data_IF_444269325657
#
_entry.id   IF_444269325657
#
_cell.length_a   1.000
_cell.length_b   1.000
_cell.length_c   1.000
_cell.angle_alpha   90.00
_cell.angle_beta   90.00
_cell.angle_gamma   90.00
#
_symmetry.space_group_name_H-M   'P 1'
#
loop_
_entity.id
_entity.type
_entity.pdbx_description
1 polymer ?
#
# COMPACT_ATOMS: atom_id res chain seq x y z
N UNK A 1 -12.41 3.43 17.07
CA UNK A 1 -11.27 3.79 16.24
C UNK A 1 -11.80 3.81 14.59
N UNK A 2 -11.01 4.55 13.74
CA UNK A 2 -10.93 4.34 12.51
C UNK A 2 -9.40 4.31 12.11
N UNK A 3 -9.99 2.81 11.01
CA UNK A 3 -8.74 2.42 10.65
C UNK A 3 -8.06 3.75 9.40
N UNK A 4 -6.79 4.32 9.41
CA UNK A 4 -6.76 4.97 8.66
C UNK A 4 -5.75 4.33 7.54
N UNK A 5 -5.81 4.10 6.12
CA UNK A 5 -4.86 3.69 5.03
C UNK A 5 -4.41 4.56 4.13
N UNK A 6 -3.16 4.33 4.37
CA UNK A 6 -1.89 5.30 3.25
C UNK A 6 -2.38 4.72 1.85
N UNK A 7 -2.82 5.58 0.92
CA UNK A 7 -2.75 4.72 -0.59
C UNK A 7 -1.44 5.38 -1.49
N UNK A 8 -0.82 4.84 -1.84
CA UNK A 8 0.21 5.38 -2.56
C UNK A 8 0.42 4.47 -3.61
N UNK A 9 0.12 5.31 -4.82
CA UNK A 9 0.02 5.21 -6.28
C UNK A 9 0.45 6.34 -7.25
N UNK A 10 0.89 5.77 -8.43
CA UNK A 10 0.96 7.40 -9.00
C UNK A 10 0.33 7.84 -10.14
N UNK A 11 -0.76 6.76 -10.37
CA UNK A 11 -2.35 7.00 -11.01
C UNK A 11 -2.82 7.56 -9.97
N UNK A 12 -3.50 8.91 -10.59
CA UNK A 12 -4.84 9.37 -9.38
C UNK A 12 -6.30 8.72 -9.77
N UNK A 13 -6.82 8.41 -11.10
CA UNK A 13 -7.38 7.36 -11.03
C UNK A 13 -7.75 6.01 -9.79
N UNK A 14 -6.13 5.49 -10.06
CA UNK A 14 -6.08 4.43 -9.52
C UNK A 14 -6.07 4.31 -7.65
N UNK A 15 -5.63 5.74 -6.87
CA UNK A 15 -6.12 6.21 -5.93
C UNK A 15 -7.30 6.46 -5.76
N UNK A 16 -8.33 6.74 -6.59
CA UNK A 16 -9.42 7.27 -6.21
C UNK A 16 -10.46 6.01 -6.32
N UNK A 17 -10.05 5.11 -6.80
CA UNK A 17 -10.57 3.73 -7.19
C UNK A 17 -10.64 3.22 -6.07
N UNK A 18 -9.19 3.06 -5.31
CA UNK A 18 -8.97 2.10 -3.75
C UNK A 18 -9.67 2.93 -2.69
N UNK A 19 -9.77 4.21 -2.91
CA UNK A 19 -10.16 5.05 -1.94
C UNK A 19 -11.80 4.74 -2.24
N UNK A 20 -12.20 4.66 -2.79
CA UNK A 20 -14.01 4.49 -3.25
C UNK A 20 -14.27 3.25 -2.28
N UNK A 21 -13.28 2.11 -2.87
CA UNK A 21 -13.79 0.40 -1.83
C UNK A 21 -13.20 1.01 -0.91
N UNK A 22 -12.42 1.54 0.15
CA UNK A 22 -11.90 1.88 0.99
C UNK A 22 -13.18 2.28 2.11
N UNK A 23 -13.37 3.42 1.16
CA UNK A 23 -14.53 4.12 2.10
C UNK A 23 -16.04 3.34 1.93
N UNK A 24 -16.19 2.69 0.99
CA UNK A 24 -17.68 1.76 1.35
C UNK A 24 -17.49 0.63 2.42
N UNK A 25 -16.05 0.29 2.69
CA UNK A 25 -15.76 -0.70 3.87
C UNK A 25 -15.40 0.05 5.23
N UNK A 26 -15.75 1.88 4.98
CA UNK A 26 -15.71 2.13 6.50
C UNK A 26 -14.41 2.45 6.68
N UNK A 27 -13.30 2.19 6.17
CA UNK A 27 -11.51 2.49 6.30
C UNK A 27 -11.92 4.18 5.99
N UNK A 28 -10.73 4.97 6.39
CA UNK A 28 -10.47 6.33 5.96
C UNK A 28 -9.35 5.86 5.04
N UNK A 29 -8.99 6.83 4.09
CA UNK A 29 -7.49 6.96 3.42
C UNK A 29 -7.39 7.63 3.14
N UNK A 30 -5.88 8.02 2.50
CA UNK A 30 -5.04 9.22 2.46
C UNK A 30 -4.38 9.02 1.19
N UNK A 31 -4.46 9.55 0.14
CA UNK A 31 -3.70 9.27 -0.84
C UNK A 31 -3.15 10.25 -1.76
N UNK A 32 -1.57 9.28 -2.00
CA UNK A 32 -0.29 10.61 -2.72
C UNK A 32 -0.15 9.53 -3.96
N UNK A 33 0.14 10.53 -4.51
CA UNK A 33 1.01 10.12 -5.94
C UNK A 33 2.63 9.89 -6.03
N UNK A 34 3.29 11.08 -5.18
CA UNK A 34 4.57 11.04 -5.03
C UNK A 34 4.82 9.83 -4.16
N UNK A 35 5.76 9.04 -4.68
CA UNK A 35 6.48 7.82 -3.72
C UNK A 35 7.37 8.24 -2.88
N UNK A 36 8.19 9.65 -3.28
CA UNK A 36 9.45 10.37 -2.81
C UNK A 36 8.49 10.75 -1.27
N UNK A 37 7.30 11.13 -1.01
CA UNK A 37 6.76 11.55 -0.15
C UNK A 37 5.89 10.45 1.01
N UNK A 38 6.39 9.20 1.05
CA UNK A 38 5.53 8.77 1.76
C UNK A 38 6.02 8.78 3.50
N UNK A 39 7.15 8.75 3.45
CA UNK A 39 7.94 8.78 5.05
C UNK A 39 7.10 10.36 5.34
N UNK A 40 7.02 11.15 4.97
CA UNK A 40 6.60 12.40 5.73
C UNK A 40 5.29 12.73 5.65
N UNK A 41 4.87 11.61 4.83
CA UNK A 41 3.16 11.52 4.85
C UNK A 41 2.85 10.49 6.05
N UNK A 42 3.77 9.13 6.50
CA UNK A 42 3.48 8.40 7.60
C UNK A 42 3.64 9.66 8.85
N UNK A 43 4.79 10.43 8.80
CA UNK A 43 4.66 11.04 9.87
C UNK A 43 3.40 12.14 10.45
N UNK A 44 2.79 12.42 8.98
CA UNK A 44 1.67 13.22 9.26
C UNK A 44 0.44 12.64 9.53
N UNK A 45 0.05 11.74 9.15
CA UNK A 45 -0.83 10.82 8.87
C UNK A 45 -1.09 9.85 9.80
N UNK A 46 -0.22 9.06 10.25
CA UNK A 46 -0.22 8.29 11.14
C UNK A 46 -1.18 7.07 10.23
N UNK A 47 -0.62 5.92 9.70
CA UNK A 47 -1.62 5.40 8.98
C UNK A 47 -1.31 4.18 9.90
N UNK A 48 -2.46 2.93 9.74
CA UNK A 48 -1.99 1.70 9.96
C UNK A 48 -2.28 0.86 9.15
N UNK A 49 -2.58 1.05 7.68
CA UNK A 49 -1.14 -0.10 6.91
C UNK A 49 -1.64 0.98 5.93
N UNK A 50 -0.31 0.46 5.05
CA UNK A 50 0.06 1.34 3.72
C UNK A 50 -0.48 0.07 2.45
N UNK A 51 -1.37 0.73 1.55
CA UNK A 51 -1.72 0.05 0.08
C UNK A 51 -0.22 0.63 -0.81
N UNK A 52 -0.14 -0.08 -1.58
CA UNK A 52 1.91 0.84 -2.50
C UNK A 52 1.87 0.04 -3.51
N UNK A 53 1.50 0.63 -4.85
CA UNK A 53 1.49 -0.16 -6.01
C UNK A 53 3.50 -0.20 -6.26
N UNK A 54 4.05 -0.88 -7.06
CA UNK A 54 5.30 -1.31 -7.47
C UNK A 54 5.63 -0.42 -8.42
N UNK A 55 5.31 -0.48 -9.59
CA UNK A 55 5.50 0.30 -10.92
C UNK A 55 5.22 2.02 -10.69
N UNK A 56 6.04 2.35 -10.04
CA UNK A 56 6.02 4.29 -9.77
C UNK A 56 7.15 4.80 -10.52
N UNK A 57 7.16 6.29 -10.80
CA UNK A 57 8.95 6.79 -11.36
C UNK A 57 9.18 7.33 -10.16
N UNK A 58 10.83 7.60 -10.35
CA UNK A 58 11.57 7.86 -8.90
C UNK A 58 11.75 6.84 -7.77
N UNK A 59 10.76 6.02 -7.88
CA UNK A 59 10.69 5.06 -6.51
C UNK A 59 10.10 3.90 -6.63
N UNK A 60 10.27 2.65 -7.09
CA UNK A 60 9.31 1.59 -7.15
C UNK A 60 9.09 1.06 -5.89
N UNK A 61 7.83 0.66 -5.13
CA UNK A 61 7.26 -0.21 -4.58
C UNK A 61 7.93 -1.28 -3.87
N UNK A 62 8.65 -1.95 -4.76
CA UNK A 62 9.45 -2.63 -3.48
C UNK A 62 10.65 -1.80 -3.05
N UNK A 63 11.54 -1.05 -4.06
CA UNK A 63 12.58 -0.13 -2.85
C UNK A 63 11.81 0.59 -1.49
N UNK A 64 10.62 1.03 -1.73
CA UNK A 64 9.95 1.56 -0.79
C UNK A 64 9.17 0.90 -0.15
N UNK A 65 9.16 -0.16 0.14
CA UNK A 65 8.42 -1.50 0.79
C UNK A 65 10.13 -1.42 1.65
N UNK A 66 11.12 -1.65 1.18
CA UNK A 66 12.43 -2.44 1.53
C UNK A 66 12.66 -1.14 2.82
N UNK A 67 12.88 0.26 2.36
CA UNK A 67 13.18 1.35 3.24
C UNK A 67 12.23 1.03 4.16
N UNK A 68 10.98 0.95 4.27
CA UNK A 68 10.22 1.04 5.59
C UNK A 68 10.69 -0.21 6.29
N UNK A 69 10.50 -1.27 6.12
CA UNK A 69 10.50 -2.20 7.03
C UNK A 69 11.95 -2.23 7.14
N UNK A 70 13.15 -1.55 7.22
CA UNK A 70 14.69 -1.82 7.16
C UNK A 70 14.58 -0.72 8.54
N UNK A 71 13.68 0.21 8.60
CA UNK A 71 13.46 1.02 9.23
C UNK A 71 12.51 1.16 10.56
N UNK A 72 13.60 1.02 11.77
CA UNK A 72 12.59 0.67 13.10
C UNK A 72 11.01 1.56 13.22
N UNK A 73 11.34 2.80 13.04
CA UNK A 73 10.27 3.68 12.98
C UNK A 73 8.78 3.53 12.28
N UNK A 74 9.29 2.81 11.40
CA UNK A 74 8.41 2.42 9.44
C UNK A 74 7.87 1.17 10.01
N UNK A 75 9.06 0.32 10.37
CA UNK A 75 8.80 -1.33 10.20
C UNK A 75 7.55 -2.39 10.56
N UNK A 76 6.96 -1.45 11.58
CA UNK A 76 5.58 -2.45 12.20
C UNK A 76 4.48 -1.71 11.44
N UNK A 77 4.69 -0.91 10.24
CA UNK A 77 3.40 -0.42 9.21
C UNK A 77 3.15 -1.92 8.59
N UNK A 78 2.02 -2.63 8.27
CA UNK A 78 1.55 -3.50 7.38
C UNK A 78 1.03 -2.72 6.18
N UNK A 79 2.75 -3.12 5.15
CA UNK A 79 2.74 -3.07 3.69
C UNK A 79 1.83 -4.13 2.97
N UNK A 80 1.22 -3.67 2.31
CA UNK A 80 0.48 -4.41 1.23
C UNK A 80 0.73 -3.62 -0.24
N UNK A 81 1.26 -4.63 -1.18
CA UNK A 81 1.66 -4.45 -2.55
C UNK A 81 0.64 -4.28 -3.02
N UNK A 82 -0.30 -3.73 -4.15
CA UNK A 82 -1.31 -3.42 -4.79
C UNK A 82 -1.05 -2.77 -6.19
N UNK A 83 -0.53 -3.86 -7.34
CA UNK A 83 0.00 -4.07 -8.52
C UNK A 83 -0.61 -4.88 -9.70
N UNK A 84 -0.12 -4.73 -10.79
CA UNK A 84 -0.41 -5.22 -12.00
C UNK A 84 0.97 -6.06 -12.04
N UNK A 85 1.88 -5.87 -11.71
CA UNK A 85 3.34 -6.75 -11.39
C UNK A 85 3.19 -7.78 -10.38
N UNK A 86 2.38 -8.81 -10.50
CA UNK A 86 2.04 -9.97 -10.17
C UNK A 86 2.37 -11.15 -10.52
N UNK A 87 3.24 -11.52 -11.12
CA UNK A 87 3.88 -12.77 -11.60
C UNK A 87 4.36 -13.20 -10.31
N UNK A 88 4.21 -15.10 -10.10
CA UNK A 88 5.15 -15.64 -8.76
C UNK A 88 6.29 -14.77 -8.25
N UNK A 89 7.02 -15.03 -9.36
CA UNK A 89 8.57 -13.85 -9.12
C UNK A 89 8.31 -12.53 -8.33
N UNK A 90 7.58 -12.19 -8.80
CA UNK A 90 7.09 -10.32 -8.57
C UNK A 90 6.53 -10.48 -6.93
N UNK A 91 5.84 -11.59 -6.87
CA UNK A 91 5.16 -11.98 -5.45
C UNK A 91 6.24 -12.57 -4.44
N UNK A 92 6.99 -13.27 -4.63
CA UNK A 92 8.30 -13.89 -3.56
C UNK A 92 9.25 -12.64 -4.07
N UNK A 93 9.58 -11.87 -4.81
CA UNK A 93 10.40 -10.61 -4.35
C UNK A 93 9.86 -9.66 -3.38
N UNK A 94 7.95 -9.16 -3.67
CA UNK A 94 7.57 -8.37 -2.66
C UNK A 94 7.60 -8.65 -1.18
N UNK A 95 7.30 -10.25 -1.06
CA UNK A 95 7.61 -10.97 0.15
C UNK A 95 9.50 -10.76 0.60
N UNK A 96 9.98 -10.79 0.04
CA UNK A 96 11.82 -10.45 0.24
C UNK A 96 12.34 -8.93 0.71
N UNK A 97 11.36 -8.22 0.16
CA UNK A 97 11.20 -6.97 0.42
C UNK A 97 10.44 -6.67 2.18
N UNK A 98 9.99 -7.27 2.63
CA UNK A 98 9.32 -7.21 3.51
C UNK A 98 7.49 -6.92 3.65
N UNK A 99 6.76 -7.16 2.53
CA UNK A 99 5.64 -6.77 2.18
C UNK A 99 4.89 -7.72 3.30
N UNK A 100 4.16 -7.18 3.63
CA UNK A 100 3.16 -7.87 4.76
C UNK A 100 1.73 -9.32 3.72
N UNK A 101 1.47 -7.99 2.57
CA UNK A 101 0.45 -8.60 1.68
C UNK A 101 1.03 -8.16 0.54
N UNK A 102 -0.19 -8.53 -0.25
CA UNK A 102 0.23 -8.42 -1.85
C UNK A 102 -1.41 -8.92 -2.79
N UNK A 103 -1.49 -7.85 -3.45
CA UNK A 103 -2.87 -7.96 -4.21
C UNK A 103 -2.62 -7.32 -5.85
N UNK A 104 -3.34 -8.40 -6.86
CA UNK A 104 -2.66 -8.39 -8.22
C UNK A 104 -3.92 -7.71 -8.88
N UNK A 105 -3.88 -6.52 -9.62
CA UNK A 105 -4.70 -5.73 -10.35
C UNK A 105 -4.74 -6.47 -12.17
N UNK A 106 -5.89 -6.39 -12.24
CA UNK A 106 -7.13 -6.03 -11.58
C UNK A 106 -7.73 -6.69 -10.12
N UNK A 107 -8.21 -5.92 -9.35
CA UNK A 107 -9.11 -6.50 -7.79
C UNK A 107 -10.17 -6.52 -8.15
N UNK A 108 -11.06 -7.42 -7.09
CA UNK A 108 -12.29 -7.51 -7.09
C UNK A 108 -12.37 -6.17 -5.42
N UNK A 109 -13.37 -5.39 -5.09
CA UNK A 109 -13.50 -5.00 -4.06
C UNK A 109 -13.51 -5.99 -2.68
N UNK A 110 -14.06 -7.33 -2.76
CA UNK A 110 -13.57 -8.11 -1.69
C UNK A 110 -12.22 -8.92 -1.75
N UNK A 111 -11.73 -8.91 -2.95
CA UNK A 111 -10.16 -9.11 -3.05
C UNK A 111 -9.43 -7.97 -2.00
N UNK A 112 -9.34 -7.01 -2.23
CA UNK A 112 -8.75 -5.79 -1.49
C UNK A 112 -9.23 -5.75 -0.39
N UNK A 113 -10.16 -5.24 0.14
CA UNK A 113 -10.78 -5.52 1.39
C UNK A 113 -10.94 -7.08 2.49
N UNK A 114 -10.63 -8.09 1.95
CA UNK A 114 -10.17 -9.37 2.67
C UNK A 114 -8.65 -9.48 2.81
N UNK A 115 -7.52 -8.51 2.02
CA UNK A 115 -6.63 -8.29 2.36
C UNK A 115 -6.15 -7.20 3.49
N UNK A 116 -7.19 -6.08 3.44
CA UNK A 116 -7.12 -5.36 4.30
C UNK A 116 -7.27 -5.12 5.76
N UNK A 117 -8.33 -6.48 5.87
CA UNK A 117 -8.78 -6.52 7.21
C UNK A 117 -7.64 -7.59 7.63
N UNK A 118 -7.11 -8.26 6.92
CA UNK A 118 -6.10 -9.02 7.95
C UNK A 118 -5.00 -8.46 8.58
N UNK A 119 -4.75 -6.82 8.45
CA UNK A 119 -4.07 -6.02 9.46
C UNK A 119 -4.79 -4.91 9.96
N UNK A 120 -6.05 -4.78 10.10
CA UNK A 120 -6.75 -2.95 9.87
C UNK A 120 -7.03 -3.52 11.36
#
# INVERSE_FOLDING_TARGET
MVTKILVVDDSQAEIRLLQSVLQQAGYHSVGISDPTKIEETIEEERPNVILLDVVMPRRNGFQACRDLKTQAHYAQIPVILVTSKATPSDRYWGEQQGANGFVAKPFTPDELITAVKRFA
#
